data_IF_969329028685
#
_entry.id   IF_969329028685
#
_cell.length_a   1.000
_cell.length_b   1.000
_cell.length_c   1.000
_cell.angle_alpha   90.00
_cell.angle_beta   90.00
_cell.angle_gamma   90.00
#
_symmetry.space_group_name_H-M   'P 1'
#
loop_
_entity.id
_entity.type
_entity.pdbx_description
1 polymer ?
#
# COMPACT_ATOMS: atom_id res chain seq x y z
N UNK A 1 -3.71 5.43 3.32
CA UNK A 1 -3.13 6.35 2.87
C UNK A 1 -3.22 6.05 1.45
N UNK A 2 -2.94 6.86 0.62
CA UNK A 2 -2.71 6.23 -1.09
C UNK A 2 -1.26 6.64 -1.10
N UNK A 3 -0.70 5.71 -1.56
CA UNK A 3 0.97 6.01 -1.64
C UNK A 3 1.04 5.55 -3.11
N UNK A 4 0.34 5.22 -3.91
CA UNK A 4 0.26 4.94 -4.98
C UNK A 4 0.27 6.07 -6.24
N UNK A 5 0.97 6.39 -6.99
CA UNK A 5 1.18 7.41 -8.13
C UNK A 5 -0.27 7.72 -9.26
N UNK A 6 -0.88 6.09 -9.72
CA UNK A 6 -2.15 6.02 -9.94
C UNK A 6 -3.09 6.17 -9.09
N UNK A 7 -3.44 6.71 -7.45
CA UNK A 7 -4.15 6.79 -6.95
C UNK A 7 -5.43 6.43 -7.12
N UNK A 8 -5.50 4.78 -7.29
CA UNK A 8 -6.62 3.81 -7.58
C UNK A 8 -7.99 3.98 -6.69
N UNK A 9 -6.97 3.94 -5.07
CA UNK A 9 -7.75 4.12 -3.42
C UNK A 9 -8.22 5.28 -3.73
N UNK A 10 -7.98 6.59 -3.92
CA UNK A 10 -8.33 7.63 -3.58
C UNK A 10 -9.35 8.12 -4.57
N UNK A 11 -9.44 6.97 -5.79
CA UNK A 11 -10.93 7.04 -6.61
C UNK A 11 -12.02 6.33 -6.33
N UNK A 12 -11.41 5.00 -5.70
CA UNK A 12 -12.28 3.96 -5.15
C UNK A 12 -13.08 4.89 -4.44
N UNK A 13 -12.59 5.74 -3.72
CA UNK A 13 -13.07 6.71 -2.41
C UNK A 13 -14.18 7.96 -3.05
N UNK A 14 -14.08 8.02 -4.14
CA UNK A 14 -15.05 8.89 -5.36
C UNK A 14 -14.78 9.76 -5.45
N UNK A 15 -13.47 10.53 -5.11
CA UNK A 15 -12.45 10.90 -5.30
C UNK A 15 -12.02 11.65 -6.84
N UNK A 16 -11.18 12.65 -7.19
CA UNK A 16 -10.98 12.67 -8.71
C UNK A 16 -9.36 13.85 -8.03
N UNK A 17 -8.31 12.90 -8.07
CA UNK A 17 -6.85 12.72 -7.63
C UNK A 17 -6.48 14.35 -8.17
N UNK A 18 -6.54 14.81 -10.04
CA UNK A 18 -6.03 15.91 -10.30
C UNK A 18 -7.23 16.91 -10.06
N UNK A 19 -7.86 17.23 -9.51
CA UNK A 19 -9.03 17.89 -8.96
C UNK A 19 -9.37 18.38 -7.33
N UNK A 20 -9.75 17.47 -6.94
CA UNK A 20 -10.20 17.64 -5.52
C UNK A 20 -9.35 18.10 -4.74
N UNK A 21 -8.21 17.83 -4.61
CA UNK A 21 -7.07 17.78 -3.70
C UNK A 21 -6.15 19.03 -4.24
N UNK A 22 -6.43 20.04 -5.32
CA UNK A 22 -5.70 21.31 -5.71
C UNK A 22 -5.41 22.25 -4.64
N UNK A 23 -5.98 22.06 -3.70
CA UNK A 23 -5.65 23.59 -2.44
C UNK A 23 -5.30 22.59 -1.39
N UNK A 24 -6.09 21.45 -0.67
CA UNK A 24 -5.74 20.50 0.30
C UNK A 24 -4.75 19.32 0.08
N UNK A 25 -3.95 19.71 -1.25
CA UNK A 25 -2.82 18.41 -1.22
C UNK A 25 -3.17 17.05 -0.97
N UNK A 26 -2.04 16.34 -1.47
CA UNK A 26 -2.11 14.64 -1.27
C UNK A 26 -0.99 14.33 -0.26
N UNK A 27 -1.02 13.60 -0.23
CA UNK A 27 0.50 12.54 0.91
C UNK A 27 1.40 13.26 0.35
N UNK A 28 2.03 13.29 -1.12
CA UNK A 28 3.04 14.01 -1.45
C UNK A 28 3.27 15.15 -0.41
N UNK A 29 2.61 16.72 -0.71
CA UNK A 29 2.68 17.24 0.22
C UNK A 29 3.22 17.10 1.50
N UNK A 30 2.98 16.36 2.51
CA UNK A 30 3.19 15.92 3.61
C UNK A 30 4.68 15.11 3.79
N UNK A 31 4.98 14.72 2.98
CA UNK A 31 6.01 13.93 2.57
C UNK A 31 7.65 14.56 1.76
N UNK A 32 7.25 15.26 1.29
CA UNK A 32 7.76 15.79 -0.23
C UNK A 32 9.26 16.91 1.19
N UNK A 33 10.44 17.18 0.07
CA UNK A 33 11.38 17.62 1.09
C UNK A 33 11.97 19.47 1.61
N UNK A 34 10.88 19.76 0.65
CA UNK A 34 10.69 21.22 0.96
C UNK A 34 9.07 21.56 1.17
N UNK A 35 9.31 22.58 2.32
CA UNK A 35 8.00 22.86 2.91
C UNK A 35 6.81 22.16 2.90
N UNK A 36 7.30 21.03 3.83
CA UNK A 36 5.89 20.14 3.99
C UNK A 36 4.71 20.55 4.63
N UNK A 37 3.25 20.11 4.06
CA UNK A 37 2.58 20.39 5.07
C UNK A 37 2.11 19.35 5.60
N UNK A 38 1.57 19.86 7.25
CA UNK A 38 0.83 18.96 8.45
C UNK A 38 -0.13 17.74 7.53
N UNK A 39 0.17 16.38 8.02
CA UNK A 39 -0.46 15.11 7.47
C UNK A 39 -1.86 15.76 8.01
N UNK A 40 -2.16 16.32 9.34
CA UNK A 40 -3.78 16.46 9.48
C UNK A 40 -4.69 17.66 8.92
N UNK A 41 -3.98 18.49 7.64
CA UNK A 41 -4.60 19.11 6.84
C UNK A 41 -5.03 18.40 5.85
N UNK A 42 -4.39 17.39 5.13
CA UNK A 42 -4.51 16.54 4.08
C UNK A 42 -5.65 15.70 4.60
N UNK A 43 -5.76 14.78 5.58
CA UNK A 43 -6.75 13.89 5.79
C UNK A 43 -8.16 14.07 5.35
N UNK A 44 -9.14 13.43 4.79
CA UNK A 44 -9.90 13.67 3.95
C UNK A 44 -11.01 12.67 4.63
N UNK A 45 -12.19 13.21 5.24
CA UNK A 45 -13.32 12.57 5.63
C UNK A 45 -13.71 11.54 4.38
N UNK A 46 -14.29 10.30 4.59
CA UNK A 46 -14.71 9.43 3.54
C UNK A 46 -16.35 9.46 4.29
N UNK A 47 -16.88 8.93 3.09
CA UNK A 47 -18.26 8.84 3.30
C UNK A 47 -18.89 6.86 4.11
N UNK A 48 -17.39 6.73 5.05
CA UNK A 48 -17.88 5.65 5.54
C UNK A 48 -16.92 6.11 6.83
N UNK A 49 -18.15 6.16 7.54
CA UNK A 49 -17.64 6.39 9.45
C UNK A 49 -16.61 5.54 10.13
N UNK A 50 -15.50 6.30 10.68
CA UNK A 50 -14.33 5.97 10.86
C UNK A 50 -13.20 5.58 10.27
N UNK A 51 -13.80 5.78 8.78
CA UNK A 51 -12.35 5.82 7.85
C UNK A 51 -12.01 6.89 7.38
N UNK A 52 -10.98 7.73 6.99
CA UNK A 52 -10.24 8.73 6.83
C UNK A 52 -9.08 8.56 5.83
N UNK A 53 -9.42 9.43 4.91
CA UNK A 53 -8.44 9.45 3.79
C UNK A 53 -7.21 9.86 3.59
N UNK A 54 -5.52 9.64 3.63
CA UNK A 54 -4.87 10.19 3.29
C UNK A 54 -4.59 10.25 1.64
N UNK A 55 -5.38 11.49 0.39
CA UNK A 55 -4.88 10.93 -0.76
C UNK A 55 -3.82 11.04 -1.60
N UNK A 56 -4.22 9.99 -2.45
CA UNK A 56 -2.57 9.86 -3.72
C UNK A 56 -2.99 10.86 -4.91
N UNK A 57 -2.23 10.85 -5.33
CA UNK A 57 -2.30 11.88 -6.99
C UNK A 57 -0.53 11.42 -7.60
N UNK A 58 -0.78 11.49 -8.43
CA UNK A 58 0.33 11.84 -9.71
C UNK A 58 1.51 12.15 -9.37
N UNK A 59 1.53 13.57 -8.83
CA UNK A 59 2.48 14.21 -8.16
C UNK A 59 3.63 13.53 -7.37
N UNK A 60 2.78 12.27 -6.78
CA UNK A 60 3.75 11.37 -6.03
C UNK A 60 5.12 11.06 -6.63
N UNK A 61 4.72 10.61 -8.01
CA UNK A 61 6.49 10.75 -9.15
C UNK A 61 7.12 11.39 -8.40
N UNK A 62 7.18 12.79 -8.29
CA UNK A 62 8.20 13.90 -7.77
C UNK A 62 8.84 13.60 -6.76
N UNK A 63 8.22 12.21 -5.79
CA UNK A 63 9.40 12.03 -4.34
C UNK A 63 10.47 10.71 -5.57
N UNK A 64 9.81 10.18 -6.24
CA UNK A 64 10.92 9.29 -6.52
C UNK A 64 11.77 9.88 -7.37
N UNK A 65 11.34 10.90 -7.91
CA UNK A 65 12.47 11.98 -8.35
C UNK A 65 13.53 12.86 -7.51
N UNK A 66 13.29 13.49 -6.67
CA UNK A 66 13.70 13.82 -6.12
C UNK A 66 14.40 13.38 -4.80
N UNK A 67 13.91 11.99 -4.12
CA UNK A 67 14.94 11.45 -3.34
C UNK A 67 16.52 10.97 -3.58
N UNK A 68 16.38 10.99 -4.92
CA UNK A 68 18.24 10.20 -5.15
C UNK A 68 18.93 11.53 -5.18
N UNK A 69 18.64 12.98 -5.04
CA UNK A 69 19.15 14.06 -5.10
C UNK A 69 19.07 14.47 -3.48
N UNK A 70 18.23 14.36 -2.76
CA UNK A 70 17.87 14.71 -1.46
C UNK A 70 18.56 13.58 -0.74
N UNK A 71 19.31 12.40 -0.86
CA UNK A 71 20.24 11.64 -0.32
C UNK A 71 21.44 11.97 -0.67
N UNK A 72 21.97 12.64 -2.35
CA UNK A 72 23.18 13.35 -2.26
C UNK A 72 23.57 14.71 -1.42
N UNK A 73 22.55 14.79 -1.09
CA UNK A 73 22.33 16.38 -0.49
C UNK A 73 22.14 16.47 1.11
N UNK A 74 22.24 14.90 1.56
CA UNK A 74 21.86 14.83 2.87
C UNK A 74 20.51 15.56 3.93
N UNK A 75 20.13 15.61 2.64
CA UNK A 75 18.09 16.25 3.39
C UNK A 75 17.62 15.30 4.26
N UNK A 76 17.33 16.05 5.42
CA UNK A 76 15.95 15.40 6.38
C UNK A 76 14.47 15.83 6.31
N UNK A 77 13.91 14.80 6.67
CA UNK A 77 14.48 13.21 6.89
C UNK A 77 15.05 12.62 6.09
N UNK A 78 15.28 11.40 6.18
CA UNK A 78 15.39 10.57 5.49
C UNK A 78 14.71 10.30 4.90
N UNK A 79 14.41 9.48 3.02
CA UNK A 79 12.78 8.74 2.78
C UNK A 79 12.51 8.06 3.74
N UNK A 80 13.51 6.94 4.32
CA UNK A 80 13.17 6.21 5.24
C UNK A 80 12.26 6.32 6.52
N UNK A 81 12.79 7.63 6.98
CA UNK A 81 12.16 8.41 7.94
C UNK A 81 11.00 9.01 8.20
N UNK A 82 10.94 9.70 6.85
CA UNK A 82 9.74 10.89 6.30
C UNK A 82 8.29 10.75 6.45
N UNK A 83 7.92 9.55 5.96
CA UNK A 83 7.07 8.85 6.14
C UNK A 83 6.46 8.34 7.72
N UNK A 84 6.72 8.17 8.81
CA UNK A 84 7.06 7.89 10.20
C UNK A 84 6.62 9.02 10.88
N UNK A 85 7.47 10.21 10.39
CA UNK A 85 7.94 11.64 11.24
C UNK A 85 6.28 12.15 10.72
N UNK A 86 6.05 11.67 9.54
CA UNK A 86 4.58 12.52 9.27
C UNK A 86 3.57 11.88 9.70
N UNK A 87 3.52 10.37 9.93
CA UNK A 87 2.08 9.49 10.83
C UNK A 87 2.52 10.27 12.37
N UNK A 88 3.42 10.41 13.24
CA UNK A 88 3.29 10.74 14.31
C UNK A 88 2.33 12.07 14.88
N UNK A 89 2.43 12.43 13.70
CA UNK A 89 1.54 13.68 13.84
C UNK A 89 -0.39 13.33 14.23
N UNK A 90 -0.98 12.30 13.53
CA UNK A 90 -1.71 11.56 13.70
C UNK A 90 -2.17 10.24 14.49
N UNK A 91 -1.15 9.38 14.40
CA UNK A 91 -1.39 8.26 14.54
C UNK A 91 -2.33 7.89 16.06
N UNK A 92 -1.84 8.64 17.14
CA UNK A 92 -2.93 8.67 18.12
C UNK A 92 -4.51 9.11 18.14
N UNK A 93 -4.98 9.26 16.58
CA UNK A 93 -6.08 9.69 16.61
C UNK A 93 -6.72 8.19 15.83
N UNK A 94 -5.99 7.29 15.03
CA UNK A 94 -6.67 6.23 14.32
C UNK A 94 -5.84 4.87 15.09
N UNK A 95 -6.90 3.88 15.07
CA UNK A 95 -6.46 2.60 15.74
C UNK A 95 -5.84 1.76 14.67
N UNK A 96 -5.89 2.14 13.33
CA UNK A 96 -5.22 1.36 12.47
C UNK A 96 -4.82 2.52 11.21
N UNK A 97 -3.53 2.02 10.51
CA UNK A 97 -3.24 3.01 9.32
C UNK A 97 -2.91 1.98 8.60
N UNK A 98 -3.38 2.11 7.33
CA UNK A 98 -3.17 1.12 6.22
C UNK A 98 -2.51 2.16 5.01
N UNK A 99 -1.54 1.54 4.21
CA UNK A 99 -1.02 2.30 3.50
C UNK A 99 -1.07 0.91 1.82
N UNK A 100 -1.71 1.69 1.18
CA UNK A 100 -1.91 0.85 -0.15
C UNK A 100 -0.83 1.80 -1.53
N UNK A 101 0.42 0.43 -1.52
CA UNK A 101 1.73 0.61 -2.25
C UNK A 101 1.89 0.29 -3.48
N UNK A 102 2.24 1.02 -4.50
CA UNK A 102 2.45 0.65 -6.11
C UNK A 102 2.55 -0.71 -6.00
N UNK A 103 2.83 -1.13 -7.11
CA UNK A 103 3.24 -2.71 -7.03
C UNK A 103 4.85 -2.72 -7.38
N UNK A 104 5.64 -1.38 -7.19
CA UNK A 104 7.25 -1.47 -7.30
C UNK A 104 7.50 -1.38 -6.21
N UNK A 105 8.93 -1.46 -6.27
CA UNK A 105 10.08 -1.52 -4.56
C UNK A 105 10.26 -0.09 -5.33
N UNK A 106 10.24 1.18 -5.42
CA UNK A 106 10.58 2.60 -5.01
C UNK A 106 10.78 3.36 -4.13
N UNK A 107 11.26 4.05 -3.74
CA UNK A 107 10.90 5.20 -2.43
C UNK A 107 9.84 5.12 -1.70
N UNK A 108 8.81 5.28 -2.75
CA UNK A 108 7.44 5.40 -1.96
C UNK A 108 7.13 4.18 -1.15
N UNK A 109 7.80 2.82 -1.54
CA UNK A 109 7.02 1.76 -1.37
C UNK A 109 7.94 1.20 0.01
N UNK A 110 9.42 1.94 -0.34
CA UNK A 110 10.68 1.74 0.51
C UNK A 110 9.96 2.78 2.18
N UNK A 111 9.64 4.19 1.71
CA UNK A 111 8.96 4.94 2.84
C UNK A 111 8.01 4.54 3.57
N UNK A 112 7.10 3.73 2.66
CA UNK A 112 5.55 3.02 3.47
C UNK A 112 6.68 1.76 4.34
N UNK A 113 7.41 0.82 4.06
CA UNK A 113 7.45 -0.33 4.99
C UNK A 113 8.27 0.09 5.92
N UNK A 114 9.34 1.20 5.82
CA UNK A 114 10.13 1.74 7.33
C UNK A 114 8.61 2.54 8.48
N UNK A 115 7.61 2.73 7.74
CA UNK A 115 6.55 3.54 8.08
C UNK A 115 5.67 2.20 8.96
N UNK A 116 5.95 1.08 8.72
CA UNK A 116 4.90 -0.03 8.90
C UNK A 116 5.48 -0.63 10.12
N UNK A 117 4.34 -1.18 10.80
CA UNK A 117 4.58 -2.50 12.12
C UNK A 117 4.34 -4.02 11.68
N UNK A 118 3.80 -3.68 10.41
CA UNK A 118 3.12 -5.40 9.77
C UNK A 118 3.01 -4.73 7.92
N UNK A 119 2.99 -6.58 7.28
CA UNK A 119 3.49 -6.46 5.96
C UNK A 119 2.29 -7.26 5.72
N UNK A 120 1.89 -6.86 4.54
CA UNK A 120 0.56 -8.01 3.42
C UNK A 120 0.91 -8.01 2.27
N UNK A 121 1.43 -9.00 1.96
CA UNK A 121 2.02 -9.39 0.44
C UNK A 121 0.66 -9.68 0.18
N UNK A 122 0.13 -9.24 -1.15
CA UNK A 122 -0.91 -9.87 -1.38
C UNK A 122 -0.18 -10.56 -2.90
N UNK A 123 -0.67 -12.14 -3.07
CA UNK A 123 -0.05 -12.70 -4.24
C UNK A 123 -0.91 -13.22 -5.19
N UNK A 124 -1.37 -12.89 -6.88
CA UNK A 124 -1.74 -13.90 -7.09
C UNK A 124 -1.16 -15.05 -7.73
N UNK A 125 -2.02 -16.56 -7.90
CA UNK A 125 -1.45 -17.89 -7.27
C UNK A 125 -1.31 -18.08 -8.87
N UNK A 126 -0.44 -17.44 -9.65
CA UNK A 126 0.45 -18.22 -11.11
C UNK A 126 2.25 -17.40 -10.82
N UNK A 127 2.84 -18.48 -11.80
CA UNK A 127 4.33 -18.55 -11.93
C UNK A 127 4.89 -17.29 -12.14
N UNK A 128 4.30 -16.25 -12.43
CA UNK A 128 4.83 -14.77 -12.92
C UNK A 128 4.95 -14.08 -11.90
N UNK A 129 3.41 -14.24 -10.85
CA UNK A 129 3.70 -13.33 -9.86
C UNK A 129 4.80 -13.67 -8.49
N UNK A 130 4.48 -15.18 -8.26
CA UNK A 130 5.60 -15.83 -7.90
C UNK A 130 7.03 -15.49 -7.65
N UNK A 131 7.56 -15.13 -9.17
CA UNK A 131 8.86 -15.29 -9.21
C UNK A 131 8.91 -13.65 -9.32
N UNK A 132 8.12 -12.52 -9.06
CA UNK A 132 7.86 -11.31 -8.69
C UNK A 132 8.31 -11.14 -7.48
N UNK A 133 7.39 -12.11 -6.59
CA UNK A 133 7.14 -11.77 -5.13
C UNK A 133 8.55 -12.11 -4.62
N UNK A 134 9.52 -13.21 -5.89
CA UNK A 134 10.42 -13.40 -5.09
C UNK A 134 11.88 -12.46 -5.21
N UNK A 135 11.33 -11.60 -6.29
CA UNK A 135 12.27 -10.55 -6.47
C UNK A 135 12.27 -9.32 -5.69
N UNK A 136 10.74 -9.32 -4.97
CA UNK A 136 10.36 -8.23 -4.01
C UNK A 136 11.06 -8.62 -2.81
N UNK A 137 10.69 -9.88 -2.44
CA UNK A 137 11.49 -10.42 -1.09
C UNK A 137 12.83 -10.06 -1.05
N UNK A 138 13.46 -9.84 -2.08
CA UNK A 138 15.24 -9.71 -2.47
C UNK A 138 15.35 -8.45 -2.14
N UNK A 139 15.09 -7.45 -3.19
CA UNK A 139 14.92 -5.97 -2.74
C UNK A 139 14.96 -5.30 -1.53
N UNK A 140 13.47 -6.21 -0.78
CA UNK A 140 13.24 -5.99 0.63
C UNK A 140 14.26 -6.28 2.03
N UNK A 141 15.14 -7.16 1.12
CA UNK A 141 16.07 -7.76 2.51
C UNK A 141 17.42 -6.82 1.99
N UNK A 142 17.33 -6.57 0.93
CA UNK A 142 18.79 -5.50 0.39
C UNK A 142 18.31 -4.28 1.31
N UNK A 143 17.22 -3.57 1.02
CA UNK A 143 16.64 -2.44 1.91
C UNK A 143 17.02 -2.49 3.25
N UNK A 144 16.67 -3.82 3.89
CA UNK A 144 16.68 -3.60 5.37
C UNK A 144 17.99 -3.54 5.94
N UNK A 145 19.22 -3.66 4.93
CA UNK A 145 20.45 -3.86 5.44
C UNK A 145 21.10 -2.80 4.94
N UNK A 146 20.47 -1.19 4.12
CA UNK A 146 20.94 -0.16 3.76
C UNK A 146 20.17 0.51 5.28
N UNK A 147 19.13 0.21 5.76
CA UNK A 147 18.37 0.63 6.74
C UNK A 147 18.92 1.06 7.99
N UNK A 148 19.22 -0.82 8.16
CA UNK A 148 20.30 -1.32 9.31
C UNK A 148 21.41 -0.26 9.62
N UNK A 149 22.34 -0.38 8.34
CA UNK A 149 23.28 0.19 8.39
C UNK A 149 23.54 1.73 8.74
N UNK A 150 22.05 2.44 8.22
CA UNK A 150 22.04 3.93 8.45
C UNK A 150 21.63 4.02 9.93
N UNK A 151 21.71 3.03 11.19
CA UNK A 151 21.27 2.64 12.70
C UNK A 151 19.61 2.85 12.59
N UNK A 152 18.88 2.77 11.75
CA UNK A 152 17.74 2.87 12.11
C UNK A 152 17.56 0.99 12.43
N UNK A 153 16.30 0.40 12.72
CA UNK A 153 15.75 -1.16 13.16
C UNK A 153 14.42 -0.74 12.57
N UNK A 154 14.11 -1.89 11.23
CA UNK A 154 12.95 -1.97 10.94
C UNK A 154 12.88 -3.62 11.48
N UNK A 155 11.46 -3.68 12.30
CA UNK A 155 11.07 -5.09 12.54
C UNK A 155 9.58 -4.60 12.54
N UNK A 156 9.02 -5.89 11.91
CA UNK A 156 7.41 -6.14 11.70
C UNK A 156 7.34 -7.31 12.87
N UNK A 157 6.04 -6.59 13.34
CA UNK A 157 5.07 -7.55 13.91
C UNK A 157 4.53 -8.79 13.53
N UNK A 158 4.55 -8.62 11.79
CA UNK A 158 3.79 -9.52 11.27
C UNK A 158 4.44 -9.43 9.97
N UNK A 159 4.81 -10.69 9.31
CA UNK A 159 4.69 -10.32 7.85
C UNK A 159 4.00 -11.68 7.03
N UNK A 160 2.88 -11.28 6.27
CA UNK A 160 1.75 -12.43 6.05
C UNK A 160 1.44 -12.29 4.51
N UNK A 161 1.24 -13.56 3.60
CA UNK A 161 0.82 -13.51 2.40
C UNK A 161 -1.24 -13.94 1.60
N UNK A 162 -1.14 -13.13 1.41
CA UNK A 162 -2.54 -12.79 1.26
C UNK A 162 -2.85 -13.79 -0.17
N UNK A 163 -3.17 -14.80 -0.43
CA UNK A 163 -3.29 -15.66 -1.93
C UNK A 163 -4.88 -14.61 -2.31
N UNK A 164 -4.97 -13.31 -3.27
CA UNK A 164 -5.69 -12.89 -3.49
C UNK A 164 -5.77 -13.64 -5.65
N UNK A 165 -7.13 -13.48 -5.62
CA UNK A 165 -7.60 -13.85 -7.50
C UNK A 165 -8.20 -14.99 -7.62
N UNK A 166 -7.88 -16.04 -6.29
CA UNK A 166 -7.83 -17.36 -6.46
C UNK A 166 -9.13 -17.94 -7.05
N UNK A 167 -8.89 -18.53 -8.23
CA UNK A 167 -9.80 -19.54 -8.63
C UNK A 167 -9.76 -20.88 -8.53
N UNK A 168 -10.28 -21.60 -7.70
CA UNK A 168 -10.49 -23.17 -6.72
C UNK A 168 -10.33 -23.97 -7.46
N UNK A 169 -11.05 -23.97 -9.02
CA UNK A 169 -11.16 -25.22 -9.65
C UNK A 169 -9.83 -25.13 -10.74
N UNK A 170 -8.68 -24.01 -10.65
CA UNK A 170 -8.00 -23.87 -11.60
C UNK A 170 -6.33 -24.69 -11.08
N UNK A 171 -6.31 -25.80 -11.74
CA UNK A 171 -4.89 -26.73 -11.48
C UNK A 171 -4.39 -26.14 -10.95
N UNK A 172 -3.28 -25.31 -12.37
CA UNK A 172 -2.05 -24.56 -12.08
C UNK A 172 -2.03 -23.64 -10.68
N UNK A 173 -3.40 -23.49 -10.62
CA UNK A 173 -3.16 -22.02 -9.64
C UNK A 173 -3.10 -23.10 -7.92
N UNK A 174 -3.89 -24.17 -8.05
CA UNK A 174 -4.09 -25.04 -6.63
C UNK A 174 -2.93 -25.41 -6.07
N UNK A 175 -1.62 -26.01 -7.48
CA UNK A 175 -0.67 -26.11 -7.82
C UNK A 175 0.52 -24.86 -7.09
N UNK A 176 0.07 -23.86 -6.90
CA UNK A 176 1.18 -22.62 -6.79
C UNK A 176 0.44 -22.41 -5.48
N UNK A 177 -0.95 -22.63 -5.39
CA UNK A 177 -0.68 -22.17 -3.33
C UNK A 177 -0.14 -23.34 -2.56
N UNK A 178 -0.58 -24.50 -2.97
CA UNK A 178 0.34 -25.58 -2.33
C UNK A 178 1.70 -25.32 -1.87
N UNK A 179 2.48 -25.03 -3.14
CA UNK A 179 3.96 -24.67 -3.22
C UNK A 179 4.33 -23.27 -2.07
N UNK A 180 3.36 -22.86 -2.02
CA UNK A 180 3.53 -21.02 -1.34
C UNK A 180 3.37 -21.51 0.39
N UNK A 181 2.48 -22.33 0.40
CA UNK A 181 1.70 -23.27 1.51
C UNK A 181 3.02 -23.85 2.93
N UNK A 182 3.64 -24.51 1.60
CA UNK A 182 5.24 -25.63 2.21
C UNK A 182 6.06 -24.33 1.87
N UNK A 183 6.14 -23.55 1.20
CA UNK A 183 7.25 -22.58 1.14
C UNK A 183 7.47 -21.20 2.78
N UNK A 184 6.28 -21.00 2.87
CA UNK A 184 6.13 -20.08 3.89
C UNK A 184 5.47 -20.30 4.87
N UNK A 185 4.37 -21.51 5.22
CA UNK A 185 3.93 -22.50 6.16
C UNK A 185 3.03 -21.31 6.62
N UNK A 186 2.86 -20.97 7.79
CA UNK A 186 2.30 -20.09 8.82
C UNK A 186 1.98 -18.66 8.31
N UNK A 187 3.02 -18.65 7.60
CA UNK A 187 2.93 -16.67 7.33
C UNK A 187 1.99 -16.60 5.85
N UNK A 188 1.58 -17.84 5.16
CA UNK A 188 0.23 -17.79 4.50
C UNK A 188 -0.91 -17.95 5.23
N UNK A 189 -1.82 -17.00 4.92
CA UNK A 189 -3.05 -16.84 5.28
C UNK A 189 -3.90 -17.90 5.03
N UNK A 190 -4.70 -18.50 6.20
CA UNK A 190 -6.02 -19.49 5.61
C UNK A 190 -6.81 -19.09 4.54
N UNK A 191 -7.16 -17.95 5.21
CA UNK A 191 -8.03 -17.69 3.85
C UNK A 191 -7.43 -17.29 2.36
N UNK A 192 -8.52 -17.20 1.77
CA UNK A 192 -7.73 -16.64 -0.23
C UNK A 192 -9.14 -16.04 -0.37
N UNK A 193 -8.44 -14.85 -0.80
CA UNK A 193 -9.62 -13.79 -1.82
C UNK A 193 -9.85 -14.39 -3.06
N UNK A 194 -10.85 -14.74 -3.43
CA UNK A 194 -11.64 -15.56 -4.81
C UNK A 194 -11.65 -14.66 -6.11
N UNK A 195 -11.35 -14.84 -6.71
CA UNK A 195 -11.55 -13.79 -8.42
C UNK A 195 -13.07 -14.18 -8.30
N UNK A 196 -13.94 -12.81 -8.12
CA UNK A 196 -15.25 -12.53 -8.33
C UNK A 196 -15.47 -11.48 -9.06
N UNK A 197 -16.71 -11.26 -9.64
CA UNK A 197 -16.57 -9.75 -10.56
C UNK A 197 -17.41 -9.01 -9.73
N UNK A 198 -17.61 -9.42 -8.20
CA UNK A 198 -18.90 -8.65 -7.44
C UNK A 198 -17.96 -7.40 -6.82
N UNK A 199 -16.01 -7.54 -7.24
CA UNK A 199 -15.45 -6.90 -6.64
C UNK A 199 -14.80 -5.99 -7.73
N UNK A 200 -15.00 -5.99 -8.42
CA UNK A 200 -15.05 -4.86 -10.19
C UNK A 200 -16.72 -4.29 -10.09
N UNK A 201 -17.61 -4.79 -9.68
CA UNK A 201 -18.96 -4.61 -9.85
C UNK A 201 -18.64 -3.27 -8.57
N UNK A 202 -18.60 -3.51 -7.76
CA UNK A 202 -18.16 -2.61 -6.43
C UNK A 202 -17.74 -1.42 -6.73
N UNK A 203 -16.25 -1.40 -7.30
CA UNK A 203 -15.64 -0.59 -8.00
C UNK A 203 -16.10 0.23 -8.66
N UNK A 204 -17.18 0.05 -9.55
CA UNK A 204 -17.75 0.68 -10.45
C UNK A 204 -18.95 1.83 -9.98
N UNK A 205 -19.50 0.71 -8.91
CA UNK A 205 -20.81 2.05 -7.94
C UNK A 205 -20.06 2.51 -6.86
N UNK A 206 -18.60 2.28 -6.64
CA UNK A 206 -17.84 3.24 -5.53
C UNK A 206 -18.44 2.42 -4.26
N UNK A 207 -18.65 1.36 -3.90
CA UNK A 207 -18.96 0.57 -3.07
C UNK A 207 -18.25 -0.38 -2.37
N UNK A 208 -17.94 -1.01 -1.41
CA UNK A 208 -17.54 -2.12 -0.76
C UNK A 208 -18.55 -3.07 -1.27
N UNK A 209 -17.59 -4.35 -1.30
CA UNK A 209 -18.33 -5.43 -1.58
C UNK A 209 -19.23 -6.21 -0.38
N UNK A 210 -19.38 -5.55 0.69
CA UNK A 210 -20.25 -5.39 1.81
C UNK A 210 -21.26 -4.85 1.74
N UNK A 211 -21.34 -3.47 1.37
CA UNK A 211 -22.36 -2.86 0.47
C UNK A 211 -23.25 -3.09 -0.81
N UNK A 212 -22.65 -3.87 -1.58
CA UNK A 212 -23.47 -4.44 -2.87
C UNK A 212 -24.92 -5.45 -2.49
N UNK A 213 -25.42 -5.47 -2.83
CA UNK A 213 -26.60 -5.83 -2.59
C UNK A 213 -26.80 -7.82 -3.43
N UNK A 214 -26.96 -8.34 -2.50
CA UNK A 214 -26.30 -9.81 -3.14
C UNK A 214 -27.27 -10.39 -3.86
N UNK A 215 -28.33 -9.77 -4.05
CA UNK A 215 -29.86 -9.91 -4.80
C UNK A 215 -28.79 -9.73 -6.55
N UNK A 216 -28.20 -8.80 -6.66
CA UNK A 216 -27.78 -8.62 -8.28
C UNK A 216 -26.91 -9.38 -8.65
N UNK A 217 -26.43 -10.26 -7.71
CA UNK A 217 -24.99 -11.38 -8.16
C UNK A 217 -25.80 -12.68 -8.96
N UNK A 218 -26.81 -12.94 -9.29
CA UNK A 218 -27.71 -13.37 -9.75
C UNK A 218 -28.39 -13.69 -10.93
N UNK A 219 -27.54 -12.75 -12.08
CA UNK A 219 -28.28 -12.46 -13.30
C UNK A 219 -27.22 -12.72 -14.53
#
# INVERSE_FOLDING_TARGET
>A
VDVDPQASLTTLFGYRPEVDFLESGTIYDAIRYEDPLPLSQIIQQTYFSGIDLAPGGLILQEFEHETPQALINNLQPAFFAGMAAVLQEVEANYDVIIFDCPPQLGYLTMSALCASTGVLITVVPNMLDVASMSQFLQMSAELLDVVSNAGASMEFDFLRFLINRYEPNDGPQQQVVAFLRQLFEDEVMIGSMLKSTAISDAGLTQQTVYEVDRSQFHR
#
